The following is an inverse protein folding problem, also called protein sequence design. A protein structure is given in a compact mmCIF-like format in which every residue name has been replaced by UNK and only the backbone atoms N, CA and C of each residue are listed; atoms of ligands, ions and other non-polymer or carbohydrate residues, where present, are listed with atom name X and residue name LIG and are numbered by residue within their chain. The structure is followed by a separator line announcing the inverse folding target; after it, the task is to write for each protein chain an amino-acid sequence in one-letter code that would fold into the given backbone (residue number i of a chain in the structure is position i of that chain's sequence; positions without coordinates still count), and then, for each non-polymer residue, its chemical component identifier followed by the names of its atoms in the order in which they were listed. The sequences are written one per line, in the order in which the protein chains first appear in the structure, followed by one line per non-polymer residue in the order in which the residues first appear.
data_IF_643764231645
#
_entry.id   IF_643764231645
#
_cell.length_a   1.000
_cell.length_b   1.000
_cell.length_c   1.000
_cell.angle_alpha   90.00
_cell.angle_beta   90.00
_cell.angle_gamma   90.00
#
_symmetry.space_group_name_H-M   'P 1'
#
loop_
_entity.id
_entity.type
_entity.pdbx_description
1 polymer ?
#
# COMPACT_ATOMS: atom_id res chain seq x y z
N UNK A 1 23.63 -17.80 -7.36
CA UNK A 1 23.60 -16.59 -8.21
C UNK A 1 22.33 -15.57 -7.61
N UNK A 2 22.65 -14.39 -7.27
CA UNK A 2 22.40 -13.45 -5.58
C UNK A 2 21.50 -13.59 -6.93
N UNK A 3 20.11 -13.10 -7.81
CA UNK A 3 19.48 -12.34 -8.21
C UNK A 3 19.08 -10.97 -7.60
N UNK A 4 19.43 -9.86 -8.36
CA UNK A 4 18.98 -8.59 -8.40
C UNK A 4 17.92 -8.44 -8.44
N UNK A 5 17.03 -7.70 -7.20
CA UNK A 5 16.14 -7.30 -6.62
C UNK A 5 15.97 -5.94 -7.59
N UNK A 6 14.51 -5.86 -8.07
CA UNK A 6 13.73 -4.89 -8.74
C UNK A 6 13.30 -3.99 -8.15
N UNK A 7 13.04 -2.72 -8.80
CA UNK A 7 11.66 -1.92 -8.21
C UNK A 7 10.09 -2.67 -8.02
N UNK A 8 10.12 -3.60 -9.00
CA UNK A 8 8.90 -4.12 -9.08
C UNK A 8 8.51 -5.06 -7.86
N UNK A 9 10.01 -5.76 -7.54
CA UNK A 9 10.02 -6.83 -6.18
C UNK A 9 9.85 -5.81 -5.00
N UNK A 10 10.45 -4.86 -4.87
CA UNK A 10 9.84 -3.76 -3.98
C UNK A 10 8.45 -3.09 -3.64
N UNK A 11 8.25 -3.34 -5.03
CA UNK A 11 6.46 -2.65 -4.97
C UNK A 11 5.41 -3.75 -4.31
N UNK A 12 5.59 -5.16 -4.74
CA UNK A 12 5.07 -6.01 -4.39
C UNK A 12 5.08 -6.59 -3.32
N UNK A 13 6.17 -6.47 -3.06
CA UNK A 13 6.35 -7.15 -0.98
C UNK A 13 6.00 -5.87 -0.56
N UNK A 14 6.02 -4.42 -0.72
CA UNK A 14 5.25 -2.84 0.04
C UNK A 14 3.78 -3.27 0.15
N UNK A 15 3.38 -3.87 -0.83
CA UNK A 15 2.02 -3.87 -1.70
C UNK A 15 0.89 -4.49 -0.44
N UNK A 16 1.83 -5.98 0.30
CA UNK A 16 1.13 -6.96 0.97
C UNK A 16 0.67 -6.00 2.58
N UNK A 17 1.56 -4.64 3.11
CA UNK A 17 0.96 -3.99 4.19
C UNK A 17 -0.29 -3.14 3.85
N UNK A 18 -1.10 -3.18 2.83
CA UNK A 18 -2.43 -3.11 2.51
C UNK A 18 -3.71 -4.43 2.19
N UNK A 19 -3.43 -5.89 2.27
CA UNK A 19 -3.81 -6.65 1.96
C UNK A 19 -4.67 -6.82 3.57
N UNK A 20 -5.67 -7.16 3.53
CA UNK A 20 -6.55 -7.50 4.94
C UNK A 20 -6.61 -8.91 5.45
N UNK A 21 -4.98 -9.20 5.46
CA UNK A 21 -4.23 -10.34 6.48
C UNK A 21 -3.35 -10.12 7.09
N UNK A 22 -2.93 -10.91 7.62
CA UNK A 22 -1.59 -11.16 8.32
C UNK A 22 -0.34 -10.75 7.69
N UNK A 23 0.35 -9.61 7.68
CA UNK A 23 1.31 -9.17 7.29
C UNK A 23 2.30 -9.67 7.32
N UNK A 24 3.36 -9.87 6.62
CA UNK A 24 4.67 -10.86 6.43
C UNK A 24 6.09 -10.09 6.58
N UNK A 25 5.78 -9.57 7.64
CA UNK A 25 7.11 -8.57 8.10
C UNK A 25 8.51 -8.97 7.50
N UNK A 26 8.71 -10.27 7.66
CA UNK A 26 10.18 -10.95 7.51
C UNK A 26 10.30 -11.05 5.98
N UNK A 27 9.26 -11.47 5.46
CA UNK A 27 9.39 -10.97 3.78
C UNK A 27 9.98 -9.98 3.03
N UNK A 28 8.81 -8.50 3.76
CA UNK A 28 9.00 -7.44 3.29
C UNK A 28 10.12 -7.10 3.91
N UNK A 29 10.67 -7.27 5.35
CA UNK A 29 12.49 -6.80 5.54
C UNK A 29 13.24 -7.75 4.52
N UNK A 30 13.42 -8.58 4.14
CA UNK A 30 14.15 -9.16 3.05
C UNK A 30 14.03 -8.62 2.09
N UNK A 31 13.06 -8.49 1.18
CA UNK A 31 13.16 -7.90 0.01
C UNK A 31 13.36 -6.13 0.49
N UNK A 32 13.64 -5.90 1.08
CA UNK A 32 13.78 -4.20 1.38
C UNK A 32 15.46 -3.79 1.60
N UNK A 33 15.87 -4.90 2.43
CA UNK A 33 17.09 -4.68 2.73
C UNK A 33 18.30 -4.47 1.12
N UNK A 34 17.38 -5.18 0.31
CA UNK A 34 18.69 -5.08 -0.67
C UNK A 34 18.80 -3.70 -1.38
N UNK A 35 17.52 -2.53 -0.94
CA UNK A 35 17.80 -1.46 -1.44
C UNK A 35 17.93 -0.34 -0.38
N UNK A 36 18.53 1.11 -0.62
CA UNK A 36 18.43 1.98 0.37
C UNK A 36 17.66 2.93 0.82
N UNK A 37 17.07 2.36 2.15
CA UNK A 37 16.13 2.62 3.38
C UNK A 37 15.69 4.15 2.69
N UNK A 38 16.16 5.33 2.24
CA UNK A 38 15.54 5.91 1.19
C UNK A 38 14.70 5.76 0.23
N UNK A 39 15.34 5.14 -0.76
CA UNK A 39 14.71 4.78 -1.97
C UNK A 39 13.41 3.51 -1.41
N UNK A 40 13.80 2.70 -0.25
CA UNK A 40 12.55 2.01 0.56
C UNK A 40 11.20 3.04 0.67
N UNK A 41 11.40 3.96 1.78
CA UNK A 41 10.30 5.22 1.96
C UNK A 41 9.93 5.39 0.56
N UNK A 42 10.84 6.00 -0.28
CA UNK A 42 10.23 6.85 -1.09
C UNK A 42 8.94 6.17 -1.71
N UNK A 43 9.55 4.94 -1.83
CA UNK A 43 8.46 3.86 -3.15
C UNK A 43 7.32 3.35 -2.05
N UNK A 44 7.53 3.34 -1.46
CA UNK A 44 6.62 2.86 0.15
C UNK A 44 5.16 4.42 0.02
N UNK A 45 5.69 5.46 -0.43
CA UNK A 45 5.05 6.47 0.54
C UNK A 45 4.65 7.47 -1.01
N UNK A 46 5.39 7.34 -1.85
CA UNK A 46 4.64 7.68 -3.61
C UNK A 46 4.41 6.76 -4.43
N UNK A 47 5.11 5.63 -4.47
CA UNK A 47 4.29 4.80 -5.54
C UNK A 47 3.44 3.79 -5.17
N UNK A 48 3.58 2.66 -4.09
CA UNK A 48 2.58 1.68 -3.28
C UNK A 48 1.78 2.70 -2.77
N UNK A 49 1.66 3.40 -1.90
CA UNK A 49 0.41 3.55 -1.01
C UNK A 49 -0.29 4.54 -1.50
N UNK A 50 -0.20 5.36 -3.08
CA UNK A 50 -1.41 6.17 -3.30
C UNK A 50 -2.07 5.15 -4.39
N UNK A 51 -1.62 3.85 -4.88
CA UNK A 51 -2.46 2.71 -5.41
C UNK A 51 -2.82 2.00 -4.71
N UNK A 52 -2.52 1.71 -3.53
CA UNK A 52 -2.74 0.26 -2.67
C UNK A 52 -3.65 0.53 -1.44
N UNK A 53 -4.19 2.15 -1.11
CA UNK A 53 -4.50 2.59 -0.56
C UNK A 53 -6.29 2.53 -0.68
N UNK A 54 -6.60 2.88 -1.98
CA UNK A 54 -8.03 2.56 -2.67
C UNK A 54 -8.84 1.37 -2.18
N UNK A 55 -8.23 0.55 -1.90
CA UNK A 55 -8.41 -0.96 -1.44
C UNK A 55 -8.89 -0.78 0.33
N UNK A 56 -8.59 -0.06 1.05
CA UNK A 56 -8.98 0.06 2.25
C UNK A 56 -10.48 1.29 2.36
N UNK A 57 -10.88 1.75 0.85
CA UNK A 57 -11.93 2.41 1.04
C UNK A 57 -12.58 1.69 0.21
N UNK A 58 -13.01 0.45 0.05
CA UNK A 58 -13.78 -0.27 -0.98
C UNK A 58 -14.67 -0.91 0.37
N UNK A 59 -16.17 -1.14 0.07
CA UNK A 59 -17.16 -1.58 1.07
C UNK A 59 -17.07 -3.11 0.90
N UNK A 60 -15.82 -3.78 1.19
CA UNK A 60 -15.45 -4.81 0.63
C UNK A 60 -15.36 -5.53 -0.85
N UNK A 61 -14.67 -4.98 -1.46
CA UNK A 61 -14.25 -5.44 -2.85
C UNK A 61 -13.91 -7.12 -2.74
N UNK A 62 -14.16 -8.08 -3.82
CA UNK A 62 -13.82 -9.23 -4.22
C UNK A 62 -11.75 -9.88 -4.20
N UNK A 63 -11.29 -8.68 -4.17
CA UNK A 63 -9.85 -8.29 -4.08
C UNK A 63 -9.25 -8.12 -2.74
N UNK A 64 -9.52 -9.08 -1.98
CA UNK A 64 -8.92 -9.14 -0.74
C UNK A 64 -7.90 -9.97 -0.57
N UNK A 65 -7.62 -10.73 -1.90
CA UNK A 65 -6.43 -12.12 -1.79
C UNK A 65 -5.15 -11.34 -2.30
N UNK A 66 -4.69 -9.99 -2.50
CA UNK A 66 -3.78 -9.55 -2.58
C UNK A 66 -3.93 -8.31 -3.60
N UNK A 67 -2.42 -7.92 -4.44
CA UNK A 67 -2.35 -7.44 -5.29
C UNK A 67 -1.26 -8.13 -6.46
N UNK A 68 -1.89 -8.69 -7.99
CA UNK A 68 -1.08 -8.97 -8.60
C UNK A 68 -0.04 -8.17 -8.97
N UNK A 69 1.16 -8.58 -8.97
CA UNK A 69 2.22 -8.18 -9.61
C UNK A 69 2.34 -7.30 -10.84
N UNK A 70 1.74 -8.05 -12.02
CA UNK A 70 2.33 -7.24 -13.21
C UNK A 70 0.68 -6.09 -13.16
N UNK A 71 -0.03 -6.06 -12.44
CA UNK A 71 -0.95 -5.34 -12.32
C UNK A 71 -0.76 -4.22 -11.54
N UNK A 72 -0.45 -4.73 -10.48
CA UNK A 72 0.02 -3.41 -9.41
C UNK A 72 1.01 -2.45 -10.10
N UNK A 73 2.05 -3.46 -10.74
CA UNK A 73 3.38 -2.21 -11.30
C UNK A 73 2.73 -1.65 -12.56
N UNK A 74 1.65 -1.84 -13.31
CA UNK A 74 1.14 -1.31 -14.48
C UNK A 74 0.61 -0.07 -13.58
N UNK A 75 -0.51 0.13 -12.67
CA UNK A 75 -1.06 0.98 -11.98
C UNK A 75 -0.30 1.86 -11.44
N UNK A 76 0.88 1.54 -10.92
CA UNK A 76 2.12 2.73 -10.50
C UNK A 76 2.73 3.31 -11.89
N UNK A 77 3.13 2.68 -12.80
CA UNK A 77 3.53 3.14 -13.78
C UNK A 77 2.59 4.06 -14.31
N UNK A 78 1.42 4.11 -14.45
CA UNK A 78 0.25 5.06 -14.78
C UNK A 78 0.94 6.24 -13.88
N UNK A 79 0.38 5.76 -12.44
CA UNK A 79 0.65 7.45 -11.43
C UNK A 79 1.71 7.99 -11.80
N UNK A 80 2.57 7.46 -12.16
CA UNK A 80 4.31 8.08 -12.12
C UNK A 80 3.93 8.83 -13.66
N UNK A 81 3.56 8.24 -14.72
CA UNK A 81 3.61 8.92 -15.81
C UNK A 81 2.49 10.18 -16.03
N UNK A 82 1.40 10.15 -15.02
CA UNK A 82 0.87 11.42 -14.79
C UNK A 82 1.34 12.42 -13.91
N UNK A 83 2.15 11.83 -13.04
CA UNK A 83 2.77 12.58 -11.75
C UNK A 83 4.00 13.29 -13.01
N UNK A 84 4.66 12.98 -13.53
CA UNK A 84 5.91 13.24 -14.30
C UNK A 84 5.35 14.44 -15.33
N UNK A 85 3.98 14.44 -15.73
CA UNK A 85 2.88 15.52 -16.54
C UNK A 85 2.62 16.74 -15.27
N UNK A 86 2.36 16.76 -14.34
CA UNK A 86 1.46 17.27 -13.43
C UNK A 86 2.81 18.09 -12.65
N UNK A 87 2.02 19.35 -12.24
CA UNK A 87 2.65 20.40 -11.77
C UNK A 87 2.55 20.48 -10.06
N UNK A 88 2.00 18.79 -9.71
CA UNK A 88 1.45 19.17 -7.92
C UNK A 88 2.72 18.10 -7.48
N UNK A 89 3.04 17.79 -6.42
CA UNK A 89 3.30 16.96 -5.77
C UNK A 89 2.25 15.96 -4.32
N UNK A 90 2.03 14.58 -4.79
CA UNK A 90 1.30 13.59 -4.70
C UNK A 90 1.39 13.21 -3.00
N UNK A 91 2.57 13.92 -2.44
CA UNK A 91 2.97 13.21 -1.21
C UNK A 91 2.05 14.22 0.04
N UNK A 92 1.23 15.10 -0.62
CA UNK A 92 0.47 16.15 0.27
C UNK A 92 -1.13 15.37 0.41
N UNK A 93 -1.57 14.90 -0.71
CA UNK A 93 -2.52 14.40 -1.25
C UNK A 93 -2.34 13.21 -0.01
N UNK A 94 -1.62 11.98 -0.02
CA UNK A 94 -1.56 10.71 0.63
C UNK A 94 -1.37 11.00 2.50
N UNK A 95 -0.89 11.97 2.72
CA UNK A 95 -0.96 12.26 4.46
C UNK A 95 -2.24 12.68 4.94
N UNK A 96 -2.63 13.55 4.14
CA UNK A 96 -4.62 13.82 4.58
C UNK A 96 -4.91 11.94 4.37
N UNK A 97 -4.78 11.54 3.45
CA UNK A 97 -5.93 10.01 3.17
C UNK A 97 -5.26 8.99 4.06
N UNK A 98 -4.04 8.54 4.68
CA UNK A 98 -3.38 8.22 5.54
C UNK A 98 -4.04 8.52 7.13
N UNK A 99 -4.61 9.29 7.12
CA UNK A 99 -4.82 10.09 8.26
C UNK A 99 -6.71 9.60 8.42
N UNK A 100 -7.48 9.61 7.42
CA UNK A 100 -9.00 9.65 7.15
C UNK A 100 -8.99 7.83 6.91
N UNK A 101 -7.74 7.24 6.25
CA UNK A 101 -8.30 5.58 6.88
C UNK A 101 -7.96 5.07 8.43
N UNK A 102 -7.14 5.36 8.84
CA UNK A 102 -6.82 5.99 10.44
C UNK A 102 -8.53 6.01 11.19
N UNK A 103 -9.01 7.08 10.88
CA UNK A 103 -10.61 6.89 11.22
C UNK A 103 -11.52 6.74 10.69
N UNK A 104 -11.68 6.26 9.27
CA UNK A 104 -12.43 5.17 9.47
C UNK A 104 -12.21 4.22 9.86
N UNK A 105 -10.99 2.95 9.84
CA UNK A 105 -10.50 1.50 10.31
C UNK A 105 -11.22 1.97 12.28
N UNK A 106 -10.84 3.09 12.52
CA UNK A 106 -11.47 3.02 14.24
C UNK A 106 -12.86 2.94 14.24
N UNK A 107 -13.36 3.97 13.53
CA UNK A 107 -14.72 4.11 13.29
C UNK A 107 -15.45 2.46 12.92
N UNK A 108 -15.03 1.60 12.06
CA UNK A 108 -15.58 0.42 11.60
C UNK A 108 -14.86 -0.72 13.09
N UNK A 109 -14.01 -0.73 13.70
CA UNK A 109 -13.24 -1.33 14.70
C UNK A 109 -14.60 -1.03 15.56
N UNK A 110 -14.65 0.41 16.11
CA UNK A 110 -15.89 0.60 17.24
C UNK A 110 -17.53 0.01 16.86
N UNK A 111 -17.64 0.21 15.55
CA UNK A 111 -18.98 -0.14 15.29
C UNK A 111 -19.21 -2.02 15.09
N UNK A 112 -17.71 -2.68 15.10
CA UNK A 112 -17.89 -4.13 14.74
C UNK A 112 -17.67 -4.57 16.42
N UNK A 113 -16.87 -4.01 17.40
CA UNK A 113 -16.73 -4.31 18.37
C UNK A 113 -18.08 -4.11 19.73
N UNK A 114 -18.33 -2.92 19.47
CA UNK A 114 -20.07 -2.91 20.08
C UNK A 114 -20.83 -3.85 19.69
N UNK A 115 -21.05 -4.38 18.72
CA UNK A 115 -21.85 -5.71 18.30
C UNK A 115 -21.93 -7.06 18.97
N UNK A 116 -20.20 -7.12 19.27
CA UNK A 116 -19.62 -7.98 19.94
C UNK A 116 -19.87 -8.24 21.49
N UNK A 117 -20.39 -7.21 22.09
CA UNK A 117 -20.37 -7.13 23.22
C UNK A 117 -21.90 -7.67 23.87
N UNK A 118 -23.00 -7.28 23.12
CA UNK A 118 -24.09 -7.33 23.23
C UNK A 118 -24.76 -9.19 23.16
N UNK A 119 -23.78 -9.90 23.07
CA UNK A 119 -24.03 -11.18 22.88
C UNK A 119 -23.62 -12.22 24.42
#
# INVERSE_FOLDING_TARGET
MAQSLSDIDLCEAQSDLFVDNEVDFELIAQVARSFPLAHVEMVLFEWVAPVCYTNTLAPVPPIWTGFERDSLWAEIQCLLAREAKAHQPARLALICSLSLVGILLLRYFILYAGQMTVM
#
